data_IF_135441799845
#
_entry.id   IF_135441799845
#
_cell.length_a   1.000
_cell.length_b   1.000
_cell.length_c   1.000
_cell.angle_alpha   90.00
_cell.angle_beta   90.00
_cell.angle_gamma   90.00
#
_symmetry.space_group_name_H-M   'P 1'
#
loop_
_entity.id
_entity.type
_entity.pdbx_description
1 polymer ?
#
# COMPACT_ATOMS: atom_id res chain seq x y z
N UNK A 1 4.70 15.58 -27.85
CA UNK A 1 4.82 16.19 -26.53
C UNK A 1 5.03 15.51 -25.41
N UNK A 2 6.77 15.51 -25.04
CA UNK A 2 7.35 14.65 -23.84
C UNK A 2 6.80 15.01 -23.05
N UNK A 3 5.73 14.38 -22.22
CA UNK A 3 5.20 15.13 -20.53
C UNK A 3 6.67 14.73 -19.37
N UNK A 4 7.15 16.08 -19.34
CA UNK A 4 8.12 15.99 -18.14
C UNK A 4 7.77 15.55 -17.13
N UNK A 5 8.00 14.32 -16.63
CA UNK A 5 7.40 13.70 -15.48
C UNK A 5 8.81 14.73 -14.26
N UNK A 6 7.82 15.05 -13.56
CA UNK A 6 8.44 16.27 -12.21
C UNK A 6 8.69 15.04 -11.48
N UNK A 7 10.39 15.62 -10.77
CA UNK A 7 11.26 14.61 -9.92
C UNK A 7 10.74 15.30 -8.82
N UNK A 8 10.05 14.89 -8.16
CA UNK A 8 10.28 16.01 -6.70
C UNK A 8 11.62 15.17 -5.29
N UNK A 9 12.25 15.84 -4.97
CA UNK A 9 13.51 15.55 -3.82
C UNK A 9 12.98 15.27 -2.77
N UNK A 10 13.37 14.49 -2.15
CA UNK A 10 13.00 13.96 -0.73
C UNK A 10 14.24 14.04 0.06
N UNK A 11 14.53 14.36 1.09
CA UNK A 11 15.38 14.20 2.14
C UNK A 11 15.21 14.26 3.53
N UNK A 12 15.62 12.50 3.55
CA UNK A 12 15.84 12.92 5.27
C UNK A 12 16.89 11.81 6.10
N UNK A 13 16.88 12.13 7.21
CA UNK A 13 17.85 12.25 8.41
C UNK A 13 17.92 10.57 8.37
N UNK A 14 19.02 9.86 8.76
CA UNK A 14 19.28 8.47 9.06
C UNK A 14 20.50 8.18 10.26
N UNK A 15 20.01 7.36 10.96
CA UNK A 15 21.12 6.89 11.54
C UNK A 15 22.46 6.53 10.78
N UNK A 16 23.42 6.31 11.34
CA UNK A 16 24.66 5.72 10.73
C UNK A 16 25.11 4.15 10.27
N UNK A 17 24.39 3.36 10.58
CA UNK A 17 23.77 1.74 10.20
C UNK A 17 23.75 2.07 8.95
N UNK A 18 22.04 2.68 9.28
CA UNK A 18 21.83 2.32 7.48
C UNK A 18 22.32 3.66 6.03
N UNK A 19 22.89 4.88 6.76
CA UNK A 19 24.14 5.59 5.95
C UNK A 19 25.41 4.43 5.89
N UNK A 20 25.28 4.15 5.98
CA UNK A 20 26.48 3.35 6.21
C UNK A 20 26.11 1.84 4.56
N UNK A 21 25.39 1.09 5.29
CA UNK A 21 24.47 0.49 4.42
C UNK A 21 23.93 1.07 2.72
N UNK A 22 23.64 2.14 3.13
CA UNK A 22 23.09 3.02 1.54
C UNK A 22 24.03 3.13 0.98
N UNK A 23 25.38 3.98 1.23
CA UNK A 23 26.44 4.22 1.21
C UNK A 23 27.44 2.87 -0.01
N UNK A 24 26.88 1.60 0.45
CA UNK A 24 27.58 0.07 -0.21
C UNK A 24 26.68 -0.35 -1.67
N UNK A 25 25.85 0.83 -2.00
CA UNK A 25 24.49 0.33 -3.12
C UNK A 25 25.09 1.30 -4.41
N UNK A 26 25.21 1.30 -5.08
CA UNK A 26 26.02 1.62 -6.54
C UNK A 26 24.32 2.55 -7.15
N UNK A 27 23.56 2.21 -6.82
CA UNK A 27 22.41 3.24 -7.53
C UNK A 27 21.04 3.18 -6.23
N UNK A 28 21.62 4.32 -5.47
CA UNK A 28 20.96 4.65 -4.25
C UNK A 28 19.63 4.96 -4.20
N UNK A 29 19.31 5.64 -5.31
CA UNK A 29 18.01 6.03 -5.64
C UNK A 29 16.92 5.43 -6.56
N UNK A 30 17.60 4.18 -7.16
CA UNK A 30 16.59 3.40 -7.46
C UNK A 30 16.23 2.00 -6.33
N UNK A 31 17.28 1.60 -5.69
CA UNK A 31 16.98 0.86 -4.54
C UNK A 31 15.72 1.52 -3.79
N UNK A 32 15.96 2.88 -2.86
CA UNK A 32 15.09 3.84 -2.17
C UNK A 32 13.67 3.59 -3.13
N UNK A 33 13.91 4.10 -4.19
CA UNK A 33 12.13 4.20 -5.07
C UNK A 33 11.74 2.41 -5.29
N UNK A 34 12.36 1.16 -5.68
CA UNK A 34 11.98 0.09 -5.48
C UNK A 34 11.62 -0.36 -3.93
N UNK A 35 12.39 0.01 -3.16
CA UNK A 35 11.63 -0.27 -1.51
C UNK A 35 10.59 0.49 -1.20
N UNK A 36 10.75 1.84 -0.94
CA UNK A 36 9.36 2.10 -0.50
C UNK A 36 8.39 1.87 -1.44
N UNK A 37 8.54 1.63 -2.87
CA UNK A 37 7.19 0.92 -3.72
C UNK A 37 6.60 -0.04 -3.13
N UNK A 38 7.37 -1.10 -2.88
CA UNK A 38 7.50 -2.17 -2.60
C UNK A 38 6.75 -2.74 -0.84
N UNK A 39 7.26 -1.32 0.10
CA UNK A 39 6.62 -1.02 1.46
C UNK A 39 5.17 -0.73 1.11
N UNK A 40 4.92 0.59 0.15
CA UNK A 40 3.65 1.16 0.32
C UNK A 40 2.43 -0.10 -0.51
N UNK A 41 3.13 -0.89 -1.24
CA UNK A 41 2.42 -2.23 -2.18
C UNK A 41 1.92 -2.75 -1.11
N UNK A 42 2.68 -2.74 0.07
CA UNK A 42 2.06 -3.90 1.39
C UNK A 42 0.93 -3.32 2.09
N UNK A 43 1.50 -2.02 2.25
CA UNK A 43 0.70 -1.00 3.22
C UNK A 43 -0.89 -1.54 2.80
N UNK A 44 -1.92 -1.39 4.27
CA UNK A 44 -3.32 -1.17 3.81
C UNK A 44 -3.63 -0.42 2.88
N UNK A 45 -4.35 -0.51 1.80
CA UNK A 45 -5.32 0.72 0.97
C UNK A 45 -5.85 2.15 1.89
N UNK A 46 -6.59 1.40 2.41
CA UNK A 46 -7.40 2.29 3.42
C UNK A 46 -7.07 3.38 4.40
N UNK A 47 -6.12 2.63 5.36
CA UNK A 47 -5.46 3.53 6.76
C UNK A 47 -3.59 3.76 5.95
N UNK A 48 -3.45 3.49 4.71
CA UNK A 48 -1.87 3.32 4.67
C UNK A 48 -0.97 3.09 5.70
N UNK A 49 -1.33 1.99 6.08
CA UNK A 49 -0.51 1.83 7.05
C UNK A 49 -0.31 1.87 8.42
N UNK A 50 -1.40 2.74 9.20
CA UNK A 50 -1.63 3.39 9.87
C UNK A 50 -1.97 2.79 10.99
N UNK A 51 -3.07 1.63 10.42
CA UNK A 51 -4.18 0.62 11.61
C UNK A 51 -4.49 2.07 11.82
N UNK A 52 -5.21 3.07 11.91
CA UNK A 52 -6.30 3.96 12.75
C UNK A 52 -6.70 4.47 11.23
N UNK A 53 -8.57 4.35 11.32
CA UNK A 53 -9.44 5.05 9.75
C UNK A 53 -9.70 6.19 10.97
N UNK A 54 -9.59 7.56 10.23
CA UNK A 54 -10.58 8.43 10.34
C UNK A 54 -11.91 8.32 10.63
N UNK A 55 -12.89 9.03 11.22
CA UNK A 55 -14.66 8.82 11.31
C UNK A 55 -15.12 8.88 10.12
N UNK A 56 -14.81 9.45 9.26
CA UNK A 56 -15.03 9.41 7.56
C UNK A 56 -14.88 7.67 7.01
N UNK A 57 -13.44 7.86 7.01
CA UNK A 57 -13.01 6.15 6.46
C UNK A 57 -13.98 4.65 6.88
N UNK A 58 -13.73 5.31 8.63
CA UNK A 58 -14.53 3.95 9.10
C UNK A 58 -16.08 4.45 8.59
N UNK A 59 -16.88 5.26 8.59
CA UNK A 59 -18.08 5.20 8.27
C UNK A 59 -18.36 4.53 6.24
N UNK A 60 -17.50 4.66 5.90
CA UNK A 60 -17.32 4.14 4.70
C UNK A 60 -16.75 2.74 4.34
N UNK A 61 -15.84 2.34 5.52
CA UNK A 61 -15.83 1.08 5.56
C UNK A 61 -16.76 0.49 6.08
N UNK A 62 -17.67 0.41 6.78
CA UNK A 62 -18.60 0.05 7.87
C UNK A 62 -19.78 -0.23 6.42
N UNK A 63 -20.19 0.57 5.82
CA UNK A 63 -20.71 0.62 4.35
C UNK A 63 -20.55 -0.24 3.50
N UNK A 64 -19.04 -0.53 3.66
CA UNK A 64 -18.17 -1.87 2.04
C UNK A 64 -18.71 -2.91 2.99
N UNK A 65 -18.56 -2.70 4.21
CA UNK A 65 -18.67 -4.62 4.55
C UNK A 65 -19.71 -5.42 4.71
N UNK A 66 -21.02 -4.26 4.48
CA UNK A 66 -22.30 -4.43 4.86
C UNK A 66 -22.84 -5.51 3.58
N UNK A 67 -21.88 -5.28 2.44
CA UNK A 67 -21.83 -5.90 1.22
C UNK A 67 -20.62 -6.29 0.49
N UNK A 68 -19.55 -6.57 1.42
CA UNK A 68 -18.46 -7.45 1.15
C UNK A 68 -18.06 -8.33 2.27
N UNK A 69 -17.89 -9.44 2.64
CA UNK A 69 -17.87 -10.17 3.82
C UNK A 69 -16.20 -10.94 3.90
N UNK A 70 -15.74 -11.12 4.79
CA UNK A 70 -14.29 -11.54 4.96
C UNK A 70 -14.48 -13.14 5.43
N UNK A 71 -14.09 -13.52 4.53
CA UNK A 71 -13.97 -15.42 4.70
C UNK A 71 -12.73 -16.04 4.56
N UNK A 72 -12.50 -16.24 4.94
CA UNK A 72 -10.65 -17.91 4.79
C UNK A 72 -10.83 -18.63 3.70
N UNK A 73 -10.08 -18.48 2.83
CA UNK A 73 -9.37 -19.17 1.86
C UNK A 73 -9.64 -20.62 2.00
N UNK A 74 -9.61 -22.01 1.67
CA UNK A 74 -9.65 -23.65 2.47
C UNK A 74 -8.42 -23.79 1.98
N UNK A 75 -7.95 -23.17 1.09
CA UNK A 75 -6.52 -23.60 0.56
C UNK A 75 -5.62 -23.04 1.29
N UNK A 76 -4.90 -21.77 1.16
CA UNK A 76 -4.45 -21.01 1.81
C UNK A 76 -4.05 -20.48 3.17
N UNK A 77 -5.18 -20.37 4.09
CA UNK A 77 -5.52 -20.11 5.32
C UNK A 77 -5.53 -18.46 4.91
N UNK A 78 -5.26 -17.87 4.27
CA UNK A 78 -5.36 -16.21 3.61
C UNK A 78 -6.77 -16.11 4.24
N UNK A 79 -7.76 -14.78 4.82
CA UNK A 79 -8.49 -13.81 4.72
C UNK A 79 -8.62 -13.16 3.26
N UNK A 80 -9.87 -13.11 3.00
CA UNK A 80 -9.98 -12.37 1.40
C UNK A 80 -11.69 -12.02 1.88
N UNK A 81 -11.76 -10.81 0.88
CA UNK A 81 -13.47 -10.42 0.90
C UNK A 81 -13.69 -11.27 -0.23
N UNK A 82 -15.53 -11.63 -0.20
CA UNK A 82 -15.85 -12.34 -0.74
C UNK A 82 -17.11 -11.03 -0.93
N UNK A 83 -17.74 -10.65 -2.25
CA UNK A 83 -18.50 -9.94 -2.48
C UNK A 83 -20.10 -10.18 -2.85
N UNK A 84 -21.13 -9.75 -1.96
CA UNK A 84 -22.29 -10.57 -1.91
C UNK A 84 -23.35 -9.97 -2.92
N UNK A 85 -22.65 -8.91 -4.03
CA UNK A 85 -23.80 -8.72 -5.03
C UNK A 85 -22.99 -9.43 -6.43
N UNK A 86 -24.59 -10.15 -6.48
CA UNK A 86 -24.46 -10.28 -8.05
C UNK A 86 -24.59 -9.86 -8.96
N UNK A 87 -23.32 -8.63 -9.70
CA UNK A 87 -23.75 -8.37 -10.93
C UNK A 87 -22.64 -7.18 -11.56
N UNK A 88 -21.70 -6.65 -10.41
CA UNK A 88 -20.82 -5.91 -11.07
C UNK A 88 -19.51 -6.48 -10.73
N UNK A 89 -18.71 -7.23 -11.63
CA UNK A 89 -17.50 -7.49 -11.83
C UNK A 89 -16.63 -6.02 -11.53
N UNK A 90 -16.29 -6.33 -10.25
CA UNK A 90 -14.73 -4.68 -9.57
C UNK A 90 -13.26 -5.26 -10.22
N UNK A 91 -13.69 -5.60 -11.33
CA UNK A 91 -12.44 -5.67 -12.69
C UNK A 91 -12.65 -5.37 -13.70
N UNK A 92 -12.84 -3.95 -13.71
CA UNK A 92 -12.44 -3.06 -15.21
C UNK A 92 -11.23 -1.87 -14.75
#
# INVERSE_FOLDING_TARGET
MKIKRQERIFTFKTDEELARQLDQITNKSEFIRKAILAALGHDCPLCHGSGLLTPEQRRHWQHFLTLHTLEKCNKCNAVHYICNTTGHSDLQ
#
